data_IF_365025518910
#
_entry.id   IF_365025518910
#
_cell.length_a   1.000
_cell.length_b   1.000
_cell.length_c   1.000
_cell.angle_alpha   90.00
_cell.angle_beta   90.00
_cell.angle_gamma   90.00
#
_symmetry.space_group_name_H-M   'P 1'
#
loop_
_entity.id
_entity.type
_entity.pdbx_description
1 polymer ?
#
# COMPACT_ATOMS: atom_id res chain seq x y z
N UNK A 1 -53.44 23.34 -26.57
CA UNK A 1 -52.83 22.24 -25.10
C UNK A 1 -51.63 21.14 -26.46
N UNK A 2 -52.79 20.40 -26.71
CA UNK A 2 -52.60 19.11 -27.13
C UNK A 2 -51.21 18.99 -28.50
N UNK A 3 -51.21 19.42 -28.76
CA UNK A 3 -49.77 19.63 -30.51
C UNK A 3 -48.66 20.19 -29.54
N UNK A 4 -48.78 20.69 -28.42
CA UNK A 4 -47.29 21.30 -27.99
C UNK A 4 -47.02 20.10 -27.27
N UNK A 5 -47.47 19.88 -26.06
CA UNK A 5 -47.25 18.16 -25.24
C UNK A 5 -46.62 17.48 -26.20
N UNK A 6 -47.17 16.94 -27.14
CA UNK A 6 -47.20 16.21 -28.55
C UNK A 6 -45.25 16.53 -28.69
N UNK A 7 -44.86 17.58 -29.48
CA UNK A 7 -43.50 18.10 -29.64
C UNK A 7 -42.72 17.81 -28.68
N UNK A 8 -43.40 18.32 -27.30
CA UNK A 8 -42.51 18.37 -26.19
C UNK A 8 -42.00 16.60 -25.44
N UNK A 9 -42.94 15.75 -26.03
CA UNK A 9 -42.81 14.62 -25.28
C UNK A 9 -42.01 14.03 -26.27
N UNK A 10 -42.28 14.56 -27.44
CA UNK A 10 -41.23 13.70 -28.78
C UNK A 10 -39.71 14.36 -28.82
N UNK A 11 -39.25 15.38 -28.31
CA UNK A 11 -38.27 16.28 -28.14
C UNK A 11 -37.49 15.44 -26.91
N UNK A 12 -38.08 15.23 -25.55
CA UNK A 12 -37.74 14.55 -24.29
C UNK A 12 -37.09 13.08 -24.95
N UNK A 13 -38.37 12.06 -25.72
CA UNK A 13 -37.84 11.40 -26.04
C UNK A 13 -36.46 10.99 -27.07
N UNK A 14 -36.54 12.24 -27.94
CA UNK A 14 -35.42 12.57 -28.80
C UNK A 14 -34.32 12.24 -28.16
N UNK A 15 -34.23 13.72 -26.74
CA UNK A 15 -33.28 13.39 -26.51
C UNK A 15 -32.62 12.46 -25.88
N UNK A 16 -33.39 11.90 -25.05
CA UNK A 16 -33.13 10.44 -24.44
C UNK A 16 -32.52 9.20 -25.36
N UNK A 17 -33.43 9.36 -26.66
CA UNK A 17 -32.70 8.32 -27.53
C UNK A 17 -31.21 8.60 -27.69
N UNK A 18 -30.88 10.09 -28.27
CA UNK A 18 -29.65 10.71 -28.50
C UNK A 18 -28.79 10.32 -27.32
N UNK A 19 -28.93 10.91 -26.59
CA UNK A 19 -27.91 10.81 -25.43
C UNK A 19 -28.24 9.18 -24.82
N UNK A 20 -28.88 8.06 -24.91
CA UNK A 20 -28.56 6.66 -25.24
C UNK A 20 -27.31 6.24 -25.69
N UNK A 21 -27.85 6.64 -27.28
CA UNK A 21 -27.25 6.58 -28.48
C UNK A 21 -25.50 7.25 -28.21
N UNK A 22 -25.18 8.37 -27.83
CA UNK A 22 -23.81 8.86 -27.52
C UNK A 22 -23.72 8.22 -26.45
N UNK A 23 -24.83 8.02 -25.51
CA UNK A 23 -23.28 6.90 -24.38
C UNK A 23 -23.34 5.13 -24.75
N UNK A 24 -24.10 5.13 -25.83
CA UNK A 24 -23.69 3.39 -26.77
C UNK A 24 -22.76 3.40 -27.30
N UNK A 25 -22.43 4.74 -28.12
CA UNK A 25 -21.69 4.97 -29.62
C UNK A 25 -20.40 5.87 -29.17
N UNK A 26 -19.91 7.00 -28.10
CA UNK A 26 -19.11 7.51 -27.90
C UNK A 26 -18.51 7.06 -26.12
N UNK A 27 -17.28 6.47 -26.37
CA UNK A 27 -16.84 6.72 -25.48
C UNK A 27 -16.28 7.88 -24.37
N UNK A 28 -15.90 8.79 -25.05
CA UNK A 28 -15.89 10.38 -24.15
C UNK A 28 -17.00 10.55 -23.63
N UNK A 29 -18.22 9.77 -23.80
CA UNK A 29 -19.68 10.54 -23.19
C UNK A 29 -19.99 9.04 -21.89
N UNK A 30 -19.37 8.32 -22.45
CA UNK A 30 -18.84 7.07 -21.28
C UNK A 30 -18.43 7.41 -20.40
N UNK A 31 -17.35 8.05 -20.84
CA UNK A 31 -16.07 8.41 -19.70
C UNK A 31 -16.26 9.59 -18.75
N UNK A 32 -16.94 10.40 -19.25
CA UNK A 32 -17.70 11.52 -18.50
C UNK A 32 -18.90 10.82 -17.49
N UNK A 33 -19.49 10.23 -18.12
CA UNK A 33 -20.96 9.49 -16.89
C UNK A 33 -19.87 8.96 -16.19
N UNK A 34 -19.11 8.09 -16.15
CA UNK A 34 -18.42 7.34 -15.55
C UNK A 34 -17.52 7.87 -14.33
N UNK A 35 -16.82 9.21 -15.08
CA UNK A 35 -16.07 10.49 -13.66
C UNK A 35 -17.36 11.03 -12.83
N UNK A 36 -18.43 11.24 -13.11
CA UNK A 36 -19.36 12.09 -12.70
C UNK A 36 -20.07 10.71 -11.54
N UNK A 37 -20.02 9.44 -11.55
CA UNK A 37 -20.72 8.48 -10.67
C UNK A 37 -19.28 8.22 -9.95
N UNK A 38 -17.81 8.24 -10.39
CA UNK A 38 -16.88 8.27 -9.57
C UNK A 38 -16.81 9.29 -8.61
N UNK A 39 -16.85 10.53 -8.58
CA UNK A 39 -17.03 11.67 -7.96
C UNK A 39 -18.28 11.44 -6.93
N UNK A 40 -19.38 10.96 -7.03
CA UNK A 40 -20.47 10.28 -6.13
C UNK A 40 -19.74 9.02 -4.98
N UNK A 41 -19.53 8.67 -5.91
CA UNK A 41 -18.63 7.21 -4.64
C UNK A 41 -17.75 8.12 -3.87
N UNK A 42 -17.05 8.72 -4.44
CA UNK A 42 -15.91 9.61 -3.57
C UNK A 42 -16.13 10.39 -2.08
N UNK A 43 -17.56 11.02 -2.68
CA UNK A 43 -18.14 11.75 -1.60
C UNK A 43 -18.60 10.79 -0.36
N UNK A 44 -19.39 9.80 -1.17
CA UNK A 44 -19.88 8.46 -0.04
C UNK A 44 -18.69 7.91 0.62
N UNK A 45 -17.69 7.58 -0.11
CA UNK A 45 -16.48 6.92 1.20
C UNK A 45 -15.50 7.99 1.82
N UNK A 46 -15.57 9.43 1.26
CA UNK A 46 -15.38 9.74 2.24
C UNK A 46 -15.78 9.95 3.95
N UNK A 47 -17.65 10.19 3.38
CA UNK A 47 -18.46 10.45 4.49
C UNK A 47 -18.44 9.10 5.67
N UNK A 48 -18.83 7.65 4.70
CA UNK A 48 -17.78 6.40 5.61
C UNK A 48 -16.92 6.72 6.31
N UNK A 49 -15.53 7.47 5.49
CA UNK A 49 -14.15 7.47 6.90
C UNK A 49 -14.57 8.19 8.15
N UNK A 50 -15.01 9.31 7.22
CA UNK A 50 -15.38 10.54 8.94
C UNK A 50 -16.28 10.23 9.83
N UNK A 51 -17.39 9.17 9.76
CA UNK A 51 -18.05 8.79 10.76
C UNK A 51 -17.14 7.36 11.37
N UNK A 52 -15.95 6.68 10.42
CA UNK A 52 -14.81 5.92 10.94
C UNK A 52 -13.87 6.36 12.36
N UNK A 53 -13.75 7.85 11.66
CA UNK A 53 -12.48 8.44 12.05
C UNK A 53 -13.00 8.78 13.79
N UNK A 54 -14.56 9.52 13.77
CA UNK A 54 -15.26 10.01 15.12
C UNK A 54 -15.56 8.89 15.93
N UNK A 55 -15.59 7.66 15.43
CA UNK A 55 -15.61 6.70 16.23
C UNK A 55 -14.19 5.74 17.01
N UNK A 56 -12.90 6.49 16.93
CA UNK A 56 -11.46 6.16 17.27
C UNK A 56 -11.20 5.50 15.93
N UNK A 57 -11.05 4.79 14.82
CA UNK A 57 -10.59 4.01 13.99
C UNK A 57 -10.00 4.69 13.10
N UNK A 58 -8.84 5.41 13.24
CA UNK A 58 -7.75 6.51 12.66
C UNK A 58 -6.64 5.59 11.78
N UNK A 59 -6.99 4.97 10.94
CA UNK A 59 -5.74 4.81 9.99
C UNK A 59 -5.27 5.64 9.07
N UNK A 60 -3.71 5.71 9.32
CA UNK A 60 -3.30 6.68 8.37
C UNK A 60 -3.31 6.67 7.20
N UNK A 61 -4.08 5.47 6.05
CA UNK A 61 -4.65 6.24 5.22
C UNK A 61 -6.06 6.56 5.24
N UNK A 62 -6.50 6.58 6.29
CA UNK A 62 -8.28 7.42 6.48
C UNK A 62 -7.42 8.75 6.48
N UNK A 63 -6.61 9.31 7.06
CA UNK A 63 -6.33 10.83 6.74
C UNK A 63 -5.32 11.08 5.22
N UNK A 64 -4.75 10.45 4.63
CA UNK A 64 -4.58 10.28 3.24
C UNK A 64 -5.89 10.82 2.32
N UNK A 65 -6.90 10.22 2.39
CA UNK A 65 -8.33 10.43 1.36
C UNK A 65 -9.08 11.55 1.82
N UNK A 66 -8.67 12.31 3.27
CA UNK A 66 -9.35 13.90 3.23
C UNK A 66 -8.07 14.84 2.67
N UNK A 67 -6.81 14.31 2.33
CA UNK A 67 -6.12 15.43 1.51
C UNK A 67 -7.17 16.18 0.77
N UNK A 68 -6.74 17.65 0.52
CA UNK A 68 -7.92 18.45 -0.64
C UNK A 68 -6.59 18.16 -1.82
N UNK A 69 -7.78 18.15 -2.99
CA UNK A 69 -7.37 17.59 -3.97
C UNK A 69 -6.91 18.99 -4.97
N UNK A 70 -5.54 18.95 -4.82
CA UNK A 70 -4.95 20.46 -5.17
C UNK A 70 -3.68 20.77 -6.37
N UNK A 71 -3.66 21.27 -7.11
CA UNK A 71 -2.82 21.17 -8.27
C UNK A 71 -1.81 22.38 -8.05
N UNK A 72 -0.77 21.92 -8.20
CA UNK A 72 0.67 22.95 -7.35
C UNK A 72 2.10 22.78 -8.22
N UNK A 73 2.66 24.00 -8.72
CA UNK A 73 4.16 23.50 -9.41
C UNK A 73 5.04 23.15 -8.52
N UNK A 74 5.98 22.19 -8.08
CA UNK A 74 6.28 21.70 -6.82
C UNK A 74 7.62 22.15 -7.49
N UNK A 75 8.06 22.09 -8.70
CA UNK A 75 9.42 22.01 -9.11
C UNK A 75 9.47 22.66 -10.70
N UNK A 76 10.39 23.25 -10.98
CA UNK A 76 10.21 24.46 -12.46
C UNK A 76 10.06 23.15 -13.61
N UNK A 77 8.48 23.57 -13.84
CA UNK A 77 8.07 22.55 -14.88
C UNK A 77 7.22 21.70 -14.25
N UNK A 78 7.02 21.09 -13.55
CA UNK A 78 6.24 19.74 -12.49
C UNK A 78 5.60 20.29 -12.11
N UNK A 79 3.87 20.19 -12.38
CA UNK A 79 2.67 20.04 -11.50
C UNK A 79 2.61 19.30 -11.22
N UNK A 80 2.31 18.97 -9.67
CA UNK A 80 1.60 18.21 -8.64
C UNK A 80 0.38 18.27 -8.74
N UNK A 81 -0.49 17.55 -8.50
CA UNK A 81 -2.18 17.25 -8.06
C UNK A 81 -1.94 16.31 -7.00
N UNK A 82 -2.41 16.41 -5.85
CA UNK A 82 -1.91 15.74 -4.37
C UNK A 82 -3.61 14.70 -4.64
N UNK A 83 -3.60 13.33 -3.16
CA UNK A 83 -4.54 12.52 -3.86
C UNK A 83 -3.35 11.69 -2.43
N UNK A 84 -4.38 10.51 -2.30
CA UNK A 84 -3.34 9.75 -2.12
C UNK A 84 -2.52 9.02 -2.68
N UNK A 85 -2.39 8.51 -3.90
CA UNK A 85 -1.56 8.70 -4.54
C UNK A 85 -1.14 10.12 -5.70
N UNK A 86 -0.13 10.73 -5.36
CA UNK A 86 0.13 11.96 -6.25
C UNK A 86 0.13 11.88 -7.65
N UNK A 87 -0.32 12.62 -8.34
CA UNK A 87 -0.11 12.52 -9.87
C UNK A 87 0.93 13.75 -10.04
N UNK A 88 1.64 13.67 -11.25
CA UNK A 88 2.97 14.77 -11.65
C UNK A 88 2.41 14.58 -13.05
N UNK A 89 2.26 16.16 -13.93
CA UNK A 89 2.42 16.54 -15.22
C UNK A 89 3.52 16.82 -15.07
N UNK A 90 4.41 16.53 -16.20
CA UNK A 90 5.61 17.25 -17.24
C UNK A 90 5.35 18.35 -18.25
N UNK A 91 4.59 19.68 -18.22
CA UNK A 91 4.12 20.39 -19.60
C UNK A 91 5.40 20.12 -20.35
N UNK A 92 5.47 20.03 -21.85
CA UNK A 92 6.53 20.01 -22.97
C UNK A 92 6.05 20.60 -24.20
N UNK A 93 6.77 21.74 -25.35
CA UNK A 93 5.93 22.16 -26.41
C UNK A 93 5.55 21.17 -27.27
N UNK A 94 5.83 19.78 -27.04
CA UNK A 94 5.42 18.61 -27.76
C UNK A 94 4.27 17.49 -27.69
N UNK A 95 3.68 18.32 -26.22
CA UNK A 95 3.08 16.88 -25.10
C UNK A 95 3.29 17.09 -23.84
N UNK A 96 2.57 16.31 -23.21
CA UNK A 96 2.89 16.23 -21.91
C UNK A 96 3.26 14.69 -21.31
N UNK A 97 3.93 14.82 -20.74
CA UNK A 97 4.08 13.43 -19.86
C UNK A 97 3.57 13.10 -18.31
N UNK A 98 2.43 12.22 -18.18
CA UNK A 98 1.63 12.11 -16.78
C UNK A 98 2.68 11.17 -16.00
N UNK A 99 2.95 11.07 -14.93
CA UNK A 99 3.85 10.00 -13.89
C UNK A 99 2.61 9.71 -12.98
N UNK A 100 2.14 8.60 -12.73
CA UNK A 100 1.36 8.20 -11.93
C UNK A 100 -0.37 8.68 -12.51
N UNK A 101 -1.25 7.41 -11.86
CA UNK A 101 -2.38 8.33 -12.46
C UNK A 101 -3.48 8.48 -11.34
N UNK A 102 -3.03 8.21 -10.40
CA UNK A 102 -4.21 8.27 -9.10
C UNK A 102 -4.97 7.24 -8.67
N UNK A 103 -5.36 6.96 -7.39
CA UNK A 103 -6.91 6.49 -6.98
C UNK A 103 -7.82 6.41 -7.46
N UNK A 104 -8.46 5.46 -8.27
CA UNK A 104 -9.82 5.48 -9.08
C UNK A 104 -10.97 6.50 -8.56
N UNK A 105 -11.08 6.54 -6.95
CA UNK A 105 -12.27 7.46 -6.45
C UNK A 105 -11.77 9.03 -6.45
N UNK A 106 -10.24 9.09 -6.51
CA UNK A 106 -9.58 10.84 -6.43
C UNK A 106 -9.88 11.52 -8.33
N UNK A 107 -9.58 10.44 -9.02
CA UNK A 107 -9.26 10.44 -10.20
C UNK A 107 -10.75 11.94 -11.00
N UNK A 108 -11.59 11.89 -10.87
CA UNK A 108 -12.29 13.20 -11.41
C UNK A 108 -11.79 14.33 -11.21
N UNK A 109 -11.71 14.38 -9.61
CA UNK A 109 -11.48 15.45 -9.03
C UNK A 109 -9.75 15.92 -9.68
N UNK A 110 -8.89 14.95 -9.65
CA UNK A 110 -7.46 15.12 -9.59
C UNK A 110 -7.13 15.99 -11.19
N UNK A 111 -8.60 15.21 -12.08
CA UNK A 111 -8.17 15.36 -14.00
C UNK A 111 -9.03 17.03 -13.71
N UNK A 112 -9.77 17.53 -12.96
CA UNK A 112 -10.53 18.81 -12.95
C UNK A 112 -9.07 19.92 -12.70
N UNK A 113 -8.66 19.12 -11.38
CA UNK A 113 -7.41 20.30 -10.71
C UNK A 113 -6.45 20.11 -11.90
N UNK A 114 -5.95 19.19 -12.45
CA UNK A 114 -4.49 19.16 -13.33
C UNK A 114 -4.94 20.05 -14.67
N UNK A 115 -6.72 19.93 -15.11
CA UNK A 115 -6.93 20.58 -16.52
C UNK A 115 -6.92 21.89 -16.05
N UNK A 116 -7.38 22.67 -15.20
CA UNK A 116 -7.17 23.68 -14.31
C UNK A 116 -5.78 24.72 -14.38
N UNK A 117 -4.93 23.35 -14.20
CA UNK A 117 -3.53 24.17 -14.23
C UNK A 117 -2.46 23.79 -15.53
N UNK A 118 -3.30 23.18 -16.20
CA UNK A 118 -2.85 23.13 -17.28
C UNK A 118 -3.66 22.98 -18.98
N UNK A 119 -4.43 23.72 -19.30
CA UNK A 119 -5.50 24.40 -19.77
C UNK A 119 -5.34 23.45 -21.36
N UNK A 120 -3.91 23.60 -21.56
CA UNK A 120 -3.60 23.10 -23.27
C UNK A 120 -3.59 21.88 -22.94
N UNK A 121 -3.96 20.39 -22.14
CA UNK A 121 -3.00 19.45 -21.89
C UNK A 121 -3.36 18.14 -23.14
N UNK A 122 -2.01 18.23 -23.38
CA UNK A 122 -2.07 17.62 -24.59
C UNK A 122 -1.09 15.92 -24.13
N UNK A 123 -2.02 15.19 -23.48
CA UNK A 123 -1.31 14.33 -22.66
C UNK A 123 -0.72 13.39 -23.86
N UNK A 124 0.36 12.90 -23.75
CA UNK A 124 1.51 12.26 -25.26
C UNK A 124 1.89 10.35 -24.23
N UNK A 125 1.98 10.84 -22.78
CA UNK A 125 2.55 9.59 -22.50
C UNK A 125 2.10 9.40 -21.22
N UNK A 126 1.80 8.29 -20.37
CA UNK A 126 1.82 8.13 -19.09
C UNK A 126 2.91 7.01 -18.74
N UNK A 127 3.83 7.56 -17.83
CA UNK A 127 4.67 6.68 -17.31
C UNK A 127 4.11 6.18 -15.91
N UNK A 128 4.14 4.73 -15.85
CA UNK A 128 3.01 3.86 -14.37
C UNK A 128 5.21 3.72 -13.17
N UNK A 129 4.66 4.15 -12.54
CA UNK A 129 5.68 4.29 -10.95
C UNK A 129 5.95 2.45 -10.59
N UNK A 130 4.67 2.21 -10.31
CA UNK A 130 4.42 0.85 -10.57
C UNK A 130 2.93 0.23 -10.52
N UNK A 131 2.80 -0.89 -9.65
CA UNK A 131 0.76 -1.37 -10.31
C UNK A 131 0.28 -1.45 -9.42
N UNK A 132 0.25 -1.11 -8.16
CA UNK A 132 -0.52 -0.77 -7.07
C UNK A 132 -1.54 0.34 -6.95
N UNK A 133 -3.02 0.21 -6.77
CA UNK A 133 -4.13 0.54 -7.29
C UNK A 133 -4.19 1.88 -7.09
N UNK A 134 -3.78 2.95 -6.11
CA UNK A 134 -3.64 4.38 -6.12
C UNK A 134 -2.82 5.00 -7.26
N UNK A 135 -1.24 4.11 -7.61
CA UNK A 135 -0.95 4.89 -8.68
C UNK A 135 -1.78 4.34 -10.44
N UNK A 136 -2.10 2.91 -10.54
CA UNK A 136 -2.58 3.14 -11.55
C UNK A 136 -4.20 2.76 -11.59
N UNK A 137 -5.11 3.46 -10.41
CA UNK A 137 -6.46 3.54 -10.87
C UNK A 137 -7.02 4.16 -11.72
N UNK A 138 -6.12 5.92 -12.06
CA UNK A 138 -6.87 6.45 -13.06
C UNK A 138 -6.60 6.04 -14.69
N UNK A 139 -5.89 4.98 -15.16
CA UNK A 139 -5.38 4.85 -16.52
C UNK A 139 -6.36 5.29 -17.54
N UNK A 140 -7.57 4.49 -17.19
CA UNK A 140 -8.74 4.00 -18.20
C UNK A 140 -9.66 5.69 -18.30
N UNK A 141 -9.44 6.64 -17.21
CA UNK A 141 -9.98 8.16 -17.50
C UNK A 141 -8.60 8.73 -18.07
N UNK A 142 -7.40 8.99 -17.94
CA UNK A 142 -6.54 9.24 -18.76
C UNK A 142 -6.18 9.11 -20.03
N UNK A 143 -6.33 8.04 -20.75
CA UNK A 143 -5.92 7.24 -21.61
C UNK A 143 -6.83 8.16 -22.67
N UNK A 144 -6.39 7.99 -23.99
CA UNK A 144 -6.71 8.28 -24.92
C UNK A 144 -5.70 7.94 -26.56
N UNK A 145 -6.55 8.14 -27.93
CA UNK A 145 -5.35 7.41 -28.94
C UNK A 145 -4.02 8.09 -29.08
N UNK A 146 -3.36 7.39 -28.83
CA UNK A 146 -2.29 7.78 -29.50
C UNK A 146 -1.37 8.26 -28.29
N UNK A 147 -1.68 7.93 -26.97
CA UNK A 147 -1.09 7.93 -25.56
C UNK A 147 -0.15 6.59 -24.97
N UNK A 148 1.35 6.72 -25.45
CA UNK A 148 1.91 5.39 -24.95
C UNK A 148 1.95 5.31 -23.39
N UNK A 149 1.87 4.45 -23.09
CA UNK A 149 2.03 3.73 -21.30
C UNK A 149 2.97 2.65 -21.26
N UNK A 150 4.26 3.60 -20.79
CA UNK A 150 5.71 3.19 -20.20
C UNK A 150 5.53 2.76 -19.15
N UNK A 151 5.81 1.33 -19.04
CA UNK A 151 6.15 0.76 -17.66
C UNK A 151 7.23 -0.68 -17.41
N UNK A 152 7.07 -0.89 -16.07
CA UNK A 152 8.45 -2.02 -16.46
C UNK A 152 8.15 -3.05 -16.46
N UNK A 153 8.59 -3.84 -17.19
CA UNK A 153 8.82 -5.43 -17.74
C UNK A 153 8.12 -6.30 -16.92
N UNK A 154 7.77 -6.42 -15.07
CA UNK A 154 7.16 -7.01 -14.51
C UNK A 154 5.78 -6.39 -14.39
N UNK A 155 5.64 -5.67 -14.87
CA UNK A 155 4.11 -5.19 -14.62
C UNK A 155 3.09 -5.55 -14.80
N UNK A 156 3.35 -6.56 -15.93
CA UNK A 156 2.04 -7.40 -16.31
C UNK A 156 1.44 -8.41 -15.74
N UNK A 157 2.96 -8.82 -14.42
CA UNK A 157 3.12 -10.05 -14.12
C UNK A 157 2.19 -9.79 -12.41
N UNK A 158 2.59 -8.65 -12.08
CA UNK A 158 2.11 -7.86 -11.09
C UNK A 158 0.94 -7.75 -10.94
N UNK A 159 0.58 -7.00 -11.75
CA UNK A 159 -1.13 -7.10 -12.31
C UNK A 159 -1.97 -8.39 -12.57
N UNK A 160 -1.08 -9.60 -13.01
CA UNK A 160 -1.75 -10.56 -12.69
C UNK A 160 -2.07 -11.16 -11.81
N UNK A 161 -1.10 -11.65 -10.79
CA UNK A 161 -1.37 -12.25 -9.32
C UNK A 161 -2.11 -11.16 -8.76
N UNK A 162 -1.96 -9.77 -8.71
CA UNK A 162 -2.61 -9.51 -7.65
C UNK A 162 -4.26 -9.12 -7.89
N UNK A 163 -4.15 -9.63 -9.71
CA UNK A 163 -5.95 -10.03 -9.79
C UNK A 163 -6.36 -11.23 -9.54
N UNK A 164 -5.80 -12.24 -9.63
CA UNK A 164 -5.82 -13.33 -9.24
C UNK A 164 -6.14 -13.68 -7.61
N UNK A 165 -5.03 -13.00 -6.86
CA UNK A 165 -5.47 -13.01 -5.01
C UNK A 165 -6.12 -11.99 -5.10
N UNK A 166 -7.13 -11.11 -5.79
CA UNK A 166 -7.85 -10.39 -5.21
C UNK A 166 -9.10 -9.75 -3.91
N UNK A 167 -10.01 -11.48 -4.12
CA UNK A 167 -10.39 -11.19 -2.94
C UNK A 167 -9.60 -11.73 -1.59
N UNK A 168 -8.33 -12.84 -1.92
CA UNK A 168 -7.96 -12.97 -0.65
C UNK A 168 -7.09 -11.60 -0.46
N UNK A 169 -6.24 -11.05 -1.10
CA UNK A 169 -5.98 -9.68 -0.82
C UNK A 169 -6.15 -8.73 -0.26
N UNK A 170 -7.72 -8.40 -0.70
CA UNK A 170 -8.83 -7.31 -0.17
C UNK A 170 -9.16 -7.46 1.36
N UNK A 171 -9.60 -9.05 1.54
CA UNK A 171 -9.77 -8.90 2.99
C UNK A 171 -8.65 -8.78 3.46
N UNK A 172 -7.26 -8.95 3.61
CA UNK A 172 -6.20 -8.87 4.39
C UNK A 172 -6.23 -7.26 4.36
N UNK A 173 -6.00 -6.28 3.30
CA UNK A 173 -6.15 -5.35 3.34
C UNK A 173 -7.64 -4.42 3.92
N UNK A 174 -8.84 -5.21 4.05
CA UNK A 174 -9.78 -4.69 4.56
C UNK A 174 -9.46 -4.62 6.30
N UNK A 175 -8.57 -5.67 6.70
CA UNK A 175 -8.41 -5.44 8.13
C UNK A 175 -7.70 -4.34 8.63
N UNK A 176 -6.69 -4.14 7.65
CA UNK A 176 -5.95 -2.64 7.74
C UNK A 176 -6.84 -1.82 7.58
N UNK A 177 -6.99 -1.53 6.54
CA UNK A 177 -8.12 -0.10 5.99
C UNK A 177 -9.88 -0.71 5.90
N UNK A 178 -10.60 -0.88 7.48
CA UNK A 178 -11.93 -1.31 7.41
C UNK A 178 -12.79 -0.23 6.55
N UNK A 179 -12.21 0.71 5.76
CA UNK A 179 -13.01 1.83 5.37
C UNK A 179 -13.15 0.93 3.92
N UNK A 180 -12.74 0.15 3.54
CA UNK A 180 -12.87 0.03 2.29
C UNK A 180 -14.18 -1.08 1.91
N UNK A 181 -14.66 -1.20 0.45
CA UNK A 181 -15.92 -1.65 0.32
C UNK A 181 -15.59 -3.45 1.47
N UNK A 182 -16.61 -4.24 1.37
CA UNK A 182 -16.90 -5.51 2.06
C UNK A 182 -16.50 -6.13 1.07
N UNK A 183 -16.98 -5.98 -0.37
CA UNK A 183 -15.81 -6.99 -1.30
C UNK A 183 -15.29 -6.38 -2.43
N UNK A 184 -14.47 -6.79 -3.42
CA UNK A 184 -13.48 -6.10 -4.17
C UNK A 184 -14.31 -5.55 -5.40
N UNK A 185 -14.12 -4.50 -5.50
CA UNK A 185 -14.95 -3.68 -6.80
C UNK A 185 -15.35 -4.68 -8.07
N UNK A 186 -16.21 -5.06 -8.69
CA UNK A 186 -15.84 -5.92 -9.91
C UNK A 186 -16.35 -4.94 -11.30
N UNK A 187 -17.42 -3.84 -10.86
CA UNK A 187 -17.85 -2.71 -12.42
C UNK A 187 -15.90 -2.53 -12.76
N UNK A 188 -16.21 -2.63 -14.50
CA UNK A 188 -15.27 -2.40 -15.00
C UNK A 188 -14.84 -1.04 -14.97
N UNK A 189 -15.91 -0.15 -14.23
CA UNK A 189 -15.45 1.43 -14.09
C UNK A 189 -13.96 1.42 -12.73
N UNK A 190 -14.60 0.62 -12.25
CA UNK A 190 -13.78 0.51 -10.47
C UNK A 190 -12.59 -0.68 -10.50
N UNK A 191 -13.36 -1.87 -11.32
CA UNK A 191 -12.13 -2.94 -10.78
C UNK A 191 -10.53 -2.57 -11.01
N UNK A 192 -9.59 -2.89 -10.40
CA UNK A 192 -8.59 -3.52 -10.19
C UNK A 192 -7.87 -4.15 -11.81
N UNK A 193 -6.93 -3.21 -12.28
CA UNK A 193 -5.96 -3.49 -13.65
C UNK A 193 -6.72 -3.93 -14.78
N UNK A 194 -6.10 -4.74 -15.60
CA UNK A 194 -6.86 -4.67 -17.05
C UNK A 194 -6.00 -3.29 -17.70
N UNK A 195 -4.82 -3.02 -17.48
CA UNK A 195 -3.67 -2.27 -18.61
C UNK A 195 -2.88 -2.85 -19.16
N UNK A 196 -2.53 -2.79 -20.33
CA UNK A 196 -1.46 -3.31 -21.24
C UNK A 196 -0.39 -1.84 -21.37
N UNK A 197 0.38 -1.66 -21.11
CA UNK A 197 1.84 -1.23 -21.62
C UNK A 197 2.23 -0.96 -23.12
N UNK A 198 2.33 0.18 -23.64
CA UNK A 198 2.38 -0.11 -24.40
C UNK A 198 4.25 -0.31 -25.02
N UNK A 199 5.14 0.41 -23.94
CA UNK A 199 6.29 0.24 -23.96
C UNK A 199 6.92 -0.47 -22.59
N UNK A 200 7.59 -1.05 -22.19
CA UNK A 200 8.08 -2.01 -21.48
C UNK A 200 9.40 -1.45 -20.78
N UNK A 201 10.10 -1.54 -20.41
CA UNK A 201 11.43 -1.29 -20.03
C UNK A 201 11.92 -2.60 -18.73
N UNK A 202 13.11 -2.99 -18.89
CA UNK A 202 13.69 -4.25 -18.61
C UNK A 202 14.17 -4.05 -17.14
N UNK A 203 13.95 -4.39 -16.36
CA UNK A 203 14.60 -4.51 -14.70
C UNK A 203 16.34 -3.98 -15.08
N UNK A 204 16.39 -2.83 -14.66
CA UNK A 204 18.48 -2.47 -14.44
C UNK A 204 18.41 -1.16 -15.74
N UNK A 205 17.52 -1.19 -16.55
CA UNK A 205 17.66 -0.20 -17.81
C UNK A 205 16.82 0.54 -17.92
N UNK A 206 17.33 1.66 -19.04
CA UNK A 206 16.60 3.11 -18.75
C UNK A 206 16.30 3.21 -20.38
N UNK A 207 15.58 4.21 -20.27
CA UNK A 207 14.31 4.90 -21.47
C UNK A 207 14.70 6.13 -21.28
N UNK A 208 15.07 6.95 -22.23
CA UNK A 208 15.49 8.48 -22.33
C UNK A 208 14.50 9.27 -23.40
N UNK A 209 13.52 9.87 -22.98
CA UNK A 209 13.01 10.53 -23.63
C UNK A 209 13.17 11.76 -23.80
N UNK A 210 13.33 12.24 -24.87
CA UNK A 210 12.97 13.71 -25.10
C UNK A 210 11.77 14.14 -26.22
N UNK A 211 11.30 15.03 -25.17
CA UNK A 211 9.74 15.57 -25.26
C UNK A 211 10.36 17.05 -26.07
N UNK A 212 9.99 17.88 -26.42
CA UNK A 212 9.38 19.26 -26.79
C UNK A 212 10.18 20.15 -25.54
N UNK A 213 11.76 19.96 -26.02
CA UNK A 213 12.64 20.33 -25.18
C UNK A 213 13.22 19.93 -23.92
N UNK A 214 12.29 18.85 -23.87
CA UNK A 214 12.86 18.56 -22.12
C UNK A 214 13.36 16.98 -22.65
N UNK A 215 14.10 16.70 -21.48
CA UNK A 215 14.68 15.17 -21.39
C UNK A 215 14.55 15.03 -20.12
N UNK A 216 13.49 13.42 -20.21
CA UNK A 216 13.57 12.54 -19.38
C UNK A 216 13.81 11.35 -19.24
N UNK A 217 14.72 10.87 -18.09
CA UNK A 217 15.24 9.60 -18.07
C UNK A 217 14.37 8.69 -17.06
N UNK A 218 13.90 7.83 -17.88
CA UNK A 218 12.84 6.88 -17.03
C UNK A 218 13.94 5.66 -16.93
N UNK A 219 13.65 5.27 -15.40
CA UNK A 219 14.45 4.29 -15.27
C UNK A 219 13.66 2.87 -14.71
N UNK A 220 13.79 1.73 -15.01
CA UNK A 220 13.37 0.69 -14.19
C UNK A 220 13.95 -0.14 -13.65
N UNK A 221 13.58 -0.02 -12.07
CA UNK A 221 14.72 -0.52 -11.30
C UNK A 221 13.83 -1.18 -9.93
N UNK A 222 14.62 -2.69 -9.72
CA UNK A 222 14.14 -3.36 -7.99
C UNK A 222 13.83 -1.67 -6.82
N UNK A 223 12.64 -1.52 -6.68
CA UNK A 223 12.32 -1.19 -5.64
C UNK A 223 11.72 -1.50 -4.25
N UNK A 224 11.53 -0.83 -3.21
CA UNK A 224 11.39 -1.80 -2.33
C UNK A 224 9.80 -2.00 -2.26
N UNK A 225 9.41 -1.22 -2.82
CA UNK A 225 7.78 -1.64 -2.86
C UNK A 225 7.09 -2.49 -3.86
N UNK A 226 7.50 -2.70 -4.59
CA UNK A 226 7.04 -3.80 -6.09
C UNK A 226 8.27 -4.54 -7.07
N UNK A 227 7.59 -5.28 -7.83
CA UNK A 227 8.63 -6.06 -8.54
C UNK A 227 8.79 -4.75 -9.78
N UNK A 228 7.80 -4.42 -10.15
CA UNK A 228 7.67 -3.64 -11.35
C UNK A 228 7.85 -2.14 -10.91
N UNK A 229 8.88 -1.34 -10.31
CA UNK A 229 9.30 -0.24 -9.49
C UNK A 229 10.14 0.31 -11.20
N UNK A 230 9.21 1.77 -11.03
CA UNK A 230 10.13 3.08 -12.13
C UNK A 230 10.10 4.21 -11.40
N UNK A 231 11.05 4.89 -11.84
CA UNK A 231 11.51 6.47 -11.36
C UNK A 231 11.59 7.08 -12.79
N UNK A 232 11.36 8.40 -12.51
CA UNK A 232 11.48 9.63 -13.86
C UNK A 232 12.48 10.76 -12.75
N UNK A 233 13.63 10.78 -14.42
CA UNK A 233 14.60 11.62 -13.68
C UNK A 233 14.43 12.89 -14.66
N UNK A 234 14.89 14.09 -14.12
CA UNK A 234 14.63 15.12 -15.08
C UNK A 234 16.33 16.21 -14.76
N UNK A 235 16.95 15.75 -15.63
CA UNK A 235 18.15 15.52 -15.21
C UNK A 235 18.52 17.45 -15.44
N UNK A 236 17.96 18.15 -15.95
CA UNK A 236 17.90 19.60 -16.14
C UNK A 236 17.43 20.70 -14.83
N UNK A 237 16.23 19.70 -14.56
CA UNK A 237 15.50 20.22 -13.13
C UNK A 237 16.47 19.56 -11.94
N UNK A 238 17.40 18.64 -12.29
CA UNK A 238 17.69 18.02 -10.82
C UNK A 238 16.41 17.12 -10.00
N UNK A 239 15.25 16.89 -10.56
CA UNK A 239 13.85 16.36 -9.73
C UNK A 239 13.87 15.03 -10.02
N UNK A 240 13.79 13.99 -9.01
CA UNK A 240 13.65 12.88 -9.32
C UNK A 240 11.83 12.75 -8.77
N UNK A 241 11.17 11.89 -10.00
CA UNK A 241 10.18 11.46 -9.76
C UNK A 241 9.73 9.60 -8.78
N UNK A 242 9.68 10.12 -8.02
CA UNK A 242 9.79 8.13 -7.59
C UNK A 242 9.07 6.87 -7.24
N UNK A 243 7.44 7.97 -7.07
CA UNK A 243 6.55 7.30 -6.74
C UNK A 243 6.77 6.36 -5.60
N UNK A 244 6.62 5.42 -5.07
CA UNK A 244 6.66 4.65 -3.98
C UNK A 244 7.68 3.65 -4.01
N UNK A 245 8.88 4.07 -4.70
CA UNK A 245 10.07 3.32 -5.08
C UNK A 245 11.15 3.44 -3.47
N UNK A 246 10.67 4.59 -2.30
CA UNK A 246 11.46 4.52 -1.05
C UNK A 246 10.11 3.84 0.12
N UNK A 247 8.81 3.59 -0.31
CA UNK A 247 7.72 3.94 0.46
C UNK A 247 7.20 5.49 0.73
N UNK A 248 5.76 5.16 1.69
CA UNK A 248 5.52 6.71 1.72
C UNK A 248 6.23 7.84 2.63
N UNK A 249 6.90 7.93 3.04
CA UNK A 249 8.09 9.13 3.80
C UNK A 249 9.67 8.33 3.88
N UNK A 250 10.10 9.67 3.58
CA UNK A 250 11.76 9.82 2.90
C UNK A 250 12.47 10.82 4.03
N UNK A 251 13.83 10.22 4.36
CA UNK A 251 14.14 8.86 4.57
C UNK A 251 13.59 7.82 5.48
N UNK A 252 13.44 7.02 5.06
CA UNK A 252 12.34 5.62 6.28
C UNK A 252 13.66 4.33 5.96
N UNK A 253 13.61 3.03 7.22
CA UNK A 253 13.54 1.81 6.72
C UNK A 253 12.71 1.50 5.72
N UNK A 254 12.72 0.49 4.37
CA UNK A 254 11.68 0.10 3.30
C UNK A 254 11.39 -1.04 4.28
N UNK A 255 10.31 -1.02 3.43
CA UNK A 255 9.26 -2.11 3.30
C UNK A 255 9.80 -3.41 2.31
N UNK A 256 11.14 -4.10 2.76
CA UNK A 256 11.48 -4.81 1.90
C UNK A 256 10.33 -6.31 1.79
N UNK A 257 9.33 -6.18 2.59
CA UNK A 257 7.93 -7.01 2.94
C UNK A 257 7.07 -6.45 3.28
N UNK A 258 5.67 -6.19 2.99
CA UNK A 258 4.60 -5.69 3.35
C UNK A 258 3.63 -6.41 4.08
N UNK A 259 3.34 -6.25 5.04
CA UNK A 259 2.37 -7.18 6.08
C UNK A 259 1.11 -7.21 5.29
N UNK A 260 0.51 -6.27 4.17
CA UNK A 260 -0.95 -6.77 3.67
C UNK A 260 -0.76 -7.77 2.77
N UNK A 261 0.85 -8.09 2.69
CA UNK A 261 1.39 -9.68 1.60
C UNK A 261 1.50 -9.31 0.26
N UNK A 262 2.42 -9.44 0.00
CA UNK A 262 3.22 -9.55 -1.68
C UNK A 262 4.26 -10.71 -1.66
N UNK A 263 4.55 -10.36 -3.40
CA UNK A 263 5.82 -11.22 -3.76
C UNK A 263 6.86 -10.34 -2.33
N UNK A 264 8.18 -11.37 -1.83
CA UNK A 264 9.15 -10.90 -1.29
C UNK A 264 9.93 -9.86 -1.99
N UNK A 265 10.29 -8.83 -1.62
CA UNK A 265 10.84 -7.91 -2.87
C UNK A 265 12.96 -8.12 -2.31
N UNK A 266 13.10 -8.00 -3.35
CA UNK A 266 14.51 -8.00 -3.47
C UNK A 266 15.59 -7.35 -2.70
N UNK A 267 16.19 -7.28 -1.87
CA UNK A 267 17.42 -6.42 -1.02
C UNK A 267 18.14 -6.09 -1.94
N UNK A 268 19.18 -7.13 -2.40
CA UNK A 268 20.46 -7.16 -2.76
C UNK A 268 20.20 -6.01 -4.21
N UNK A 269 19.07 -6.01 -4.66
CA UNK A 269 18.88 -5.24 -6.16
C UNK A 269 18.41 -4.06 -5.97
N UNK A 270 17.57 -3.40 -4.19
CA UNK A 270 17.15 -2.28 -4.09
C UNK A 270 18.80 -1.93 -3.58
N UNK A 271 19.37 -2.40 -2.61
CA UNK A 271 20.74 -1.45 -2.58
C UNK A 271 21.68 -0.90 -4.10
N UNK A 272 21.51 -1.71 -5.18
CA UNK A 272 22.21 -0.90 -6.48
C UNK A 272 21.03 -0.29 -6.87
N UNK A 273 20.07 -0.48 -6.81
CA UNK A 273 18.95 0.71 -7.26
C UNK A 273 19.41 1.87 -6.78
N UNK A 274 19.32 1.86 -5.31
CA UNK A 274 20.06 3.17 -4.33
C UNK A 274 21.29 4.05 -4.92
N UNK A 275 22.17 3.04 -5.01
CA UNK A 275 23.50 3.48 -5.44
C UNK A 275 23.10 4.10 -6.39
N UNK A 276 22.55 3.49 -7.64
CA UNK A 276 22.06 4.83 -9.00
C UNK A 276 21.53 5.87 -8.52
N UNK A 277 21.09 6.24 -7.91
CA UNK A 277 20.05 7.21 -7.81
C UNK A 277 20.97 8.22 -6.25
N UNK A 278 22.03 7.49 -5.80
CA UNK A 278 22.96 8.71 -5.32
C UNK A 278 24.10 9.16 -6.22
N UNK A 279 24.45 8.36 -7.20
CA UNK A 279 24.77 8.98 -8.82
C UNK A 279 24.44 9.77 -9.29
N UNK A 280 22.64 10.26 -9.35
CA UNK A 280 22.09 11.43 -10.01
C UNK A 280 22.01 12.50 -9.08
N UNK A 281 22.43 12.30 -7.57
CA UNK A 281 22.37 13.46 -6.47
C UNK A 281 21.37 14.62 -7.03
N UNK A 282 19.79 13.96 -6.78
CA UNK A 282 18.91 14.92 -6.54
C UNK A 282 18.82 15.81 -6.05
N UNK A 283 18.11 17.01 -6.27
CA UNK A 283 17.63 18.25 -5.69
C UNK A 283 16.24 18.45 -5.02
N UNK A 284 15.65 17.23 -5.59
CA UNK A 284 14.08 17.13 -4.93
C UNK A 284 13.99 16.25 -5.31
N UNK A 285 13.05 15.11 -4.16
CA UNK A 285 12.10 14.27 -4.69
C UNK A 285 10.58 14.40 -4.96
N UNK A 286 10.24 13.99 -5.66
CA UNK A 286 8.02 14.36 -5.86
C UNK A 286 7.55 12.46 -5.69
N UNK A 287 7.59 12.50 -4.30
CA UNK A 287 7.41 11.27 -3.91
C UNK A 287 5.40 10.32 -4.10
N UNK A 288 5.44 8.95 -4.70
CA UNK A 288 4.10 8.85 -4.99
C UNK A 288 2.90 9.52 -3.60
N UNK A 289 3.41 9.84 -2.55
CA UNK A 289 2.56 10.58 -1.25
C UNK A 289 3.42 11.23 -0.63
N UNK A 290 2.06 12.14 0.28
CA UNK A 290 2.76 13.46 0.76
C UNK A 290 3.29 14.37 -0.23
N UNK A 291 4.22 15.26 0.17
CA UNK A 291 4.94 16.71 0.19
C UNK A 291 6.33 15.90 -0.26
N UNK A 292 6.82 17.29 -1.38
CA UNK A 292 8.08 16.95 -2.06
C UNK A 292 9.28 16.89 -0.99
N UNK A 293 10.19 15.96 -1.32
CA UNK A 293 11.46 16.37 -0.53
C UNK A 293 12.76 17.32 -0.76
N UNK A 294 13.35 18.29 -0.58
CA UNK A 294 14.08 19.62 -1.28
C UNK A 294 15.04 19.60 -0.66
N UNK A 295 16.63 20.07 -1.06
CA UNK A 295 17.93 19.75 -0.77
C UNK A 295 19.16 18.96 -0.69
N UNK A 296 19.83 18.98 -1.97
CA UNK A 296 20.32 17.59 -2.38
C UNK A 296 21.26 17.11 -1.34
N UNK A 297 21.99 17.48 -0.09
CA UNK A 297 22.76 17.28 0.48
C UNK A 297 21.83 16.16 1.54
N UNK A 298 20.91 16.63 1.71
CA UNK A 298 20.04 15.83 2.84
C UNK A 298 19.15 14.82 2.16
N UNK A 299 18.92 15.16 0.94
CA UNK A 299 18.77 13.98 0.02
C UNK A 299 19.57 12.95 -0.41
N UNK A 300 20.69 13.03 -0.65
CA UNK A 300 21.85 12.37 -0.58
C UNK A 300 22.12 11.01 0.61
N UNK A 301 22.30 12.66 1.34
CA UNK A 301 22.46 11.53 2.71
C UNK A 301 21.37 10.47 3.45
N UNK A 302 19.88 10.84 3.27
CA UNK A 302 18.94 10.21 3.25
C UNK A 302 19.26 8.66 2.25
N UNK A 303 19.43 8.64 1.33
CA UNK A 303 19.52 8.09 0.20
C UNK A 303 20.70 7.01 0.47
N UNK A 304 22.20 7.86 0.94
CA UNK A 304 23.15 6.84 1.46
C UNK A 304 22.84 6.13 2.95
N UNK A 305 22.31 6.72 3.80
CA UNK A 305 21.69 6.07 4.89
C UNK A 305 20.74 4.80 4.82
N UNK A 306 20.03 4.92 3.79
CA UNK A 306 18.98 4.41 3.46
C UNK A 306 19.65 2.50 3.06
N UNK A 307 20.58 2.98 1.91
CA UNK A 307 21.32 2.50 1.47
C UNK A 307 21.99 1.02 2.11
N UNK A 308 22.78 2.37 3.39
CA UNK A 308 23.84 1.46 4.16
C UNK A 308 22.80 0.70 5.35
N UNK A 309 21.71 0.80 5.67
CA UNK A 309 20.93 0.49 6.51
C UNK A 309 20.26 -0.82 6.88
N UNK A 310 19.84 -0.89 5.11
CA UNK A 310 19.21 -2.55 4.30
C UNK A 310 20.48 -2.87 3.91
N UNK A 311 21.64 -2.56 3.16
CA UNK A 311 23.04 -3.71 3.28
C UNK A 311 23.42 -4.00 4.46
N UNK A 312 23.75 -3.40 5.83
CA UNK A 312 23.94 -3.65 7.00
C UNK A 312 22.88 -4.87 7.67
N UNK A 313 21.07 -4.40 7.41
CA UNK A 313 20.43 -5.37 8.13
C UNK A 313 20.57 -6.86 6.91
N UNK A 314 21.01 -6.65 5.79
CA UNK A 314 21.10 -8.03 4.85
C UNK A 314 22.33 -8.61 5.43
N UNK A 315 23.40 -8.25 5.23
CA UNK A 315 24.61 -8.34 6.06
C UNK A 315 24.61 -9.50 7.02
N UNK A 316 23.80 -8.69 8.20
CA UNK A 316 23.82 -9.45 9.47
C UNK A 316 23.16 -10.65 9.68
N UNK A 317 21.87 -10.54 8.62
CA UNK A 317 20.77 -11.69 8.48
C UNK A 317 21.64 -12.33 7.74
N UNK A 318 22.48 -12.13 6.95
CA UNK A 318 23.39 -13.52 6.01
C UNK A 318 24.56 -14.02 7.44
N UNK A 319 25.30 -13.21 7.64
CA UNK A 319 26.44 -13.70 8.64
C UNK A 319 25.48 -14.60 9.59
N UNK A 320 23.99 -14.27 10.37
CA UNK A 320 23.43 -14.82 11.21
C UNK A 320 23.53 -16.29 10.73
N UNK A 321 22.31 -16.21 9.35
CA UNK A 321 21.96 -17.64 8.53
C UNK A 321 23.33 -19.04 8.59
N UNK A 322 24.53 -18.17 8.51
CA UNK A 322 25.72 -18.92 7.88
C UNK A 322 26.27 -19.44 9.39
N UNK A 323 26.12 -18.48 10.65
CA UNK A 323 27.26 -19.05 11.96
C UNK A 323 25.75 -19.98 12.52
N UNK A 324 24.64 -20.34 11.87
CA UNK A 324 23.64 -21.13 12.61
C UNK A 324 22.94 -20.82 13.52
N UNK A 325 22.68 -19.27 13.61
CA UNK A 325 21.27 -18.71 14.75
C UNK A 325 20.05 -18.66 13.72
N UNK A 326 19.24 -19.05 14.94
CA UNK A 326 17.77 -19.31 14.19
C UNK A 326 17.06 -17.78 13.67
N UNK A 327 16.50 -18.00 12.87
CA UNK A 327 15.70 -16.91 12.32
C UNK A 327 15.03 -15.63 13.77
N UNK A 328 14.56 -16.25 14.84
CA UNK A 328 13.67 -15.54 15.82
C UNK A 328 15.25 -15.05 16.44
N UNK A 329 16.26 -15.79 16.49
CA UNK A 329 17.33 -15.01 17.56
C UNK A 329 17.99 -13.79 16.58
N UNK A 330 18.21 -13.76 14.95
CA UNK A 330 18.10 -12.43 14.08
C UNK A 330 17.30 -11.36 14.07
N UNK A 331 15.84 -12.03 14.83
CA UNK A 331 14.66 -10.82 14.56
C UNK A 331 14.49 -9.68 15.91
N UNK A 332 15.58 -10.56 16.88
CA UNK A 332 15.62 -10.45 18.21
C UNK A 332 16.35 -9.34 18.33
N UNK A 333 17.49 -9.40 17.94
CA UNK A 333 18.98 -8.95 17.66
C UNK A 333 19.92 -8.23 16.92
N UNK A 334 18.97 -8.33 15.54
CA UNK A 334 19.70 -7.27 14.40
C UNK A 334 18.98 -5.99 14.76
N UNK A 335 19.56 -4.93 15.13
CA UNK A 335 18.96 -3.66 15.66
C UNK A 335 20.38 -2.58 14.06
N UNK A 336 19.47 -1.50 14.06
CA UNK A 336 20.31 -0.39 13.34
C UNK A 336 21.07 0.47 14.69
N UNK A 337 22.84 0.71 14.48
CA UNK A 337 23.28 1.16 14.95
C UNK A 337 22.84 2.58 14.86
N UNK A 338 23.38 3.33 15.76
CA UNK A 338 23.06 4.38 15.78
C UNK A 338 23.02 5.77 14.49
N UNK A 339 23.89 5.50 13.95
CA UNK A 339 24.38 5.94 12.89
C UNK A 339 23.70 5.66 11.37
N UNK A 340 23.02 4.82 11.43
CA UNK A 340 21.89 4.02 10.39
C UNK A 340 20.67 4.18 10.96
N UNK A 341 19.82 5.01 11.83
CA UNK A 341 19.01 5.18 12.62
C UNK A 341 17.87 5.78 11.40
N UNK A 342 16.75 5.03 11.19
CA UNK A 342 16.29 5.65 10.34
C UNK A 342 14.48 4.85 10.74
N UNK A 343 13.71 6.11 10.34
CA UNK A 343 12.46 5.78 10.88
C UNK A 343 11.72 4.20 10.39
N UNK A 344 11.22 3.35 11.05
CA UNK A 344 10.76 1.72 11.32
C UNK A 344 9.34 2.17 11.00
N UNK A 345 8.71 3.58 11.26
CA UNK A 345 6.70 3.48 11.20
C UNK A 345 6.18 2.69 10.00
N UNK A 346 7.19 2.76 8.84
CA UNK A 346 6.52 2.12 7.85
C UNK A 346 6.74 0.14 7.77
N UNK A 347 8.54 0.33 7.04
CA UNK A 347 9.11 -0.79 7.18
C UNK A 347 9.41 -1.08 8.91
N UNK A 348 9.99 -2.07 8.91
CA UNK A 348 10.67 -2.79 10.59
C UNK A 348 11.70 -3.26 10.42
N UNK A 349 12.54 -3.27 11.07
CA UNK A 349 14.33 -4.11 10.93
C UNK A 349 14.00 -5.75 10.83
N UNK A 350 12.99 -6.00 12.11
CA UNK A 350 12.85 -7.84 12.75
C UNK A 350 12.14 -8.40 11.59
N UNK A 351 10.99 -7.49 11.02
CA UNK A 351 10.81 -7.95 9.72
C UNK A 351 11.40 -8.38 8.35
N UNK A 352 12.30 -7.51 8.49
CA UNK A 352 13.03 -7.30 6.79
C UNK A 352 14.07 -8.53 7.32
N UNK A 353 14.73 -8.63 8.46
CA UNK A 353 15.21 -9.84 8.92
C UNK A 353 15.00 -11.33 8.55
N UNK A 354 13.50 -11.35 8.45
CA UNK A 354 12.67 -12.66 8.06
C UNK A 354 12.08 -12.30 6.56
N UNK A 355 12.29 -11.13 6.06
CA UNK A 355 11.78 -11.25 4.85
C UNK A 355 13.56 -11.82 3.93
N UNK A 356 14.38 -11.54 4.24
CA UNK A 356 15.47 -11.79 3.80
C UNK A 356 15.82 -13.14 3.90
N UNK A 357 15.37 -13.50 5.26
CA UNK A 357 15.64 -15.42 5.64
C UNK A 357 15.12 -15.90 4.11
N UNK A 358 13.35 -15.57 3.98
CA UNK A 358 12.60 -16.27 3.60
C UNK A 358 13.19 -15.80 1.81
N UNK A 359 13.51 -14.85 0.99
CA UNK A 359 14.13 -14.60 0.02
C UNK A 359 14.74 -15.52 -0.20
N UNK A 360 15.88 -16.03 0.66
CA UNK A 360 17.30 -16.90 0.31
C UNK A 360 16.89 -18.44 0.83
N UNK A 361 15.83 -18.67 1.92
CA UNK A 361 16.19 -20.14 2.16
C UNK A 361 14.25 -20.30 1.90
N UNK A 362 13.93 -19.48 1.59
CA UNK A 362 12.15 -19.71 1.85
C UNK A 362 11.36 -20.94 2.71
N UNK A 363 10.45 -20.76 2.62
CA UNK A 363 9.47 -21.69 3.30
C UNK A 363 9.25 -22.86 4.39
N UNK A 364 10.65 -23.19 4.06
CA UNK A 364 11.39 -24.53 4.83
C UNK A 364 12.38 -24.29 5.22
N UNK A 365 12.18 -24.21 7.11
CA UNK A 365 13.25 -23.66 7.90
C UNK A 365 14.24 -24.60 8.17
N UNK A 366 14.18 -25.61 8.25
CA UNK A 366 14.68 -26.98 9.10
C UNK A 366 14.88 -26.90 10.72
N UNK A 367 13.84 -26.15 11.09
CA UNK A 367 13.53 -26.00 12.44
C UNK A 367 12.56 -27.21 12.98
N UNK A 368 11.70 -27.60 11.84
CA UNK A 368 11.06 -28.69 12.95
C UNK A 368 10.65 -30.04 11.48
N UNK A 369 10.58 -31.25 11.83
CA UNK A 369 9.86 -31.94 11.04
C UNK A 369 8.09 -32.20 10.62
N UNK A 370 7.49 -31.27 11.74
CA UNK A 370 5.81 -30.57 10.92
C UNK A 370 5.99 -29.76 9.89
N UNK A 371 7.06 -29.14 9.48
CA UNK A 371 7.27 -27.98 8.43
C UNK A 371 7.00 -28.81 7.07
N UNK A 372 6.67 -30.41 6.50
CA UNK A 372 6.76 -31.52 5.70
C UNK A 372 4.96 -31.78 5.62
N UNK A 373 4.74 -31.39 6.74
CA UNK A 373 3.22 -32.06 6.89
C UNK A 373 1.86 -30.81 6.63
N UNK A 374 1.20 -30.81 6.16
CA UNK A 374 -0.08 -30.19 6.32
C UNK A 374 -1.26 -30.20 7.21
N UNK A 375 -0.47 -30.87 8.70
CA UNK A 375 -1.33 -31.04 9.75
C UNK A 375 -0.83 -29.42 10.45
N UNK A 376 -2.10 -28.44 11.01
CA UNK A 376 -1.91 -27.54 12.04
C UNK A 376 -0.85 -27.85 13.18
N UNK A 377 -0.27 -27.07 13.84
CA UNK A 377 0.21 -26.64 15.20
C UNK A 377 -1.33 -26.84 16.21
N UNK A 378 -1.91 -25.64 15.22
CA UNK A 378 -3.48 -25.67 16.32
C UNK A 378 -4.35 -26.76 16.32
N UNK A 379 -4.44 -27.94 15.42
CA UNK A 379 -4.88 -29.49 15.57
C UNK A 379 -4.61 -29.90 17.13
N UNK A 380 -3.27 -29.93 17.68
CA UNK A 380 -3.00 -30.86 18.70
C UNK A 380 -3.37 -29.53 20.07
N UNK A 381 -3.48 -28.25 19.78
CA UNK A 381 -3.74 -27.36 20.98
C UNK A 381 -5.00 -28.01 22.17
N UNK A 382 -5.70 -28.34 21.50
CA UNK A 382 -6.96 -28.71 22.55
C UNK A 382 -6.01 -29.38 23.58
N UNK A 383 -5.28 -30.82 23.13
CA UNK A 383 -5.38 -31.79 23.39
C UNK A 383 -3.89 -31.05 24.82
N UNK A 384 -3.52 -29.94 24.51
CA UNK A 384 -2.21 -29.38 25.41
C UNK A 384 -3.28 -29.04 26.23
N UNK A 385 -4.23 -28.21 25.82
CA UNK A 385 -5.37 -26.93 26.86
C UNK A 385 -5.93 -28.49 27.93
N UNK A 386 -6.50 -29.23 27.23
CA UNK A 386 -7.04 -30.61 28.15
C UNK A 386 -6.39 -31.09 28.77
N UNK A 387 -4.89 -31.22 29.06
CA UNK A 387 -4.19 -31.66 29.99
C UNK A 387 -3.38 -30.27 30.72
N UNK A 388 -3.14 -29.62 30.13
CA UNK A 388 -2.48 -28.31 31.23
C UNK A 388 -3.78 -27.66 31.77
N UNK A 389 -5.03 -27.65 31.45
CA UNK A 389 -5.96 -27.11 32.10
C UNK A 389 -6.16 -25.45 31.89
N UNK A 390 -7.07 -25.39 31.04
CA UNK A 390 -7.42 -23.98 30.52
C UNK A 390 -7.26 -22.46 31.50
N UNK A 391 -7.63 -22.82 33.02
CA UNK A 391 -7.18 -21.75 34.02
C UNK A 391 -5.73 -21.36 34.18
N UNK A 392 -4.39 -22.82 34.64
CA UNK A 392 -3.29 -22.53 34.35
C UNK A 392 -2.85 -22.21 33.52
N UNK A 393 -3.41 -22.33 32.37
CA UNK A 393 -2.90 -21.69 31.41
C UNK A 393 -2.99 -19.73 31.32
N UNK A 394 -4.66 -19.52 31.54
CA UNK A 394 -4.44 -18.04 31.56
C UNK A 394 -3.85 -17.79 32.71
N UNK A 395 -3.80 -17.96 34.09
CA UNK A 395 -3.11 -17.36 34.66
C UNK A 395 -1.49 -17.22 34.18
N UNK A 396 -0.79 -18.21 33.52
CA UNK A 396 0.79 -18.42 32.95
C UNK A 396 1.04 -17.10 32.16
N UNK A 397 -0.28 -17.33 31.43
CA UNK A 397 -0.17 -15.62 30.48
C UNK A 397 -0.80 -14.19 30.89
N UNK A 398 -1.56 -14.37 32.37
CA UNK A 398 -1.03 -13.12 33.01
C UNK A 398 -0.28 -12.83 33.92
N UNK A 399 0.69 -13.74 34.36
CA UNK A 399 2.15 -13.86 34.76
C UNK A 399 2.90 -13.05 33.78
N UNK A 400 3.03 -13.52 32.52
CA UNK A 400 3.58 -13.05 31.35
C UNK A 400 3.36 -11.30 31.43
N UNK A 401 2.17 -11.32 30.94
CA UNK A 401 1.53 -9.46 30.98
C UNK A 401 2.71 -8.69 32.33
N UNK A 402 2.23 -9.31 33.76
CA UNK A 402 2.58 -8.41 34.54
C UNK A 402 4.34 -8.27 34.67
N UNK A 403 4.75 -9.47 33.79
CA UNK A 403 6.22 -9.32 33.63
C UNK A 403 6.37 -8.69 32.62
N UNK A 404 5.80 -7.77 31.86
CA UNK A 404 6.11 -7.06 30.65
C UNK A 404 6.74 -8.08 29.25
N UNK A 405 5.79 -9.42 29.48
CA UNK A 405 6.15 -10.23 28.23
C UNK A 405 4.70 -10.40 27.89
N UNK A 406 4.57 -9.65 26.90
CA UNK A 406 2.96 -9.72 26.75
C UNK A 406 3.20 -10.49 25.12
N UNK A 407 4.25 -10.62 24.20
CA UNK A 407 4.31 -11.71 23.34
C UNK A 407 4.13 -12.97 23.80
N UNK A 408 5.03 -13.41 25.02
CA UNK A 408 4.38 -14.85 25.46
C UNK A 408 3.26 -14.75 25.67
N UNK A 409 2.48 -14.02 26.62
CA UNK A 409 1.38 -14.17 26.65
C UNK A 409 0.10 -14.48 25.80
N UNK A 410 0.67 -13.47 24.39
CA UNK A 410 -0.24 -13.88 23.33
C UNK A 410 0.32 -15.35 22.77
N UNK A 411 1.29 -16.01 23.16
CA UNK A 411 1.37 -17.59 22.58
C UNK A 411 0.48 -18.44 23.33
N UNK A 412 0.51 -18.05 24.49
CA UNK A 412 -0.59 -19.02 26.03
C UNK A 412 -1.63 -18.79 25.15
N UNK A 413 -2.53 -17.48 25.27
CA UNK A 413 -3.60 -17.14 24.49
C UNK A 413 -3.64 -17.96 23.25
N UNK A 414 -3.11 -17.67 22.23
CA UNK A 414 -3.34 -18.67 20.99
C UNK A 414 -3.48 -20.41 21.30
N UNK A 415 -2.79 -20.42 21.85
CA UNK A 415 -2.86 -22.04 22.50
C UNK A 415 -4.36 -22.35 22.76
N UNK A 416 -4.75 -21.23 23.84
CA UNK A 416 -6.25 -21.13 23.86
C UNK A 416 -7.13 -20.88 23.01
N UNK A 417 -7.13 -20.27 22.66
CA UNK A 417 -8.08 -19.78 21.14
C UNK A 417 -8.24 -21.35 19.85
N UNK A 418 -7.40 -21.82 20.08
CA UNK A 418 -7.12 -22.66 19.03
C UNK A 418 -8.40 -24.07 19.52
N UNK A 419 -8.24 -24.13 20.74
CA UNK A 419 -9.52 -24.95 20.93
C UNK A 419 -11.05 -24.40 21.44
N UNK A 420 -11.69 -24.12 20.29
CA UNK A 420 -13.05 -24.20 20.12
C UNK A 420 -13.92 -23.49 21.24
N UNK A 421 -13.86 -24.33 22.45
CA UNK A 421 -14.80 -23.72 23.53
C UNK A 421 -13.85 -22.84 24.48
N UNK A 422 -12.67 -22.51 24.56
CA UNK A 422 -12.09 -21.96 25.07
C UNK A 422 -11.59 -20.62 24.45
N UNK A 423 -11.76 -20.37 23.02
CA UNK A 423 -12.08 -19.29 21.95
C UNK A 423 -13.49 -18.31 21.83
N UNK A 424 -14.60 -19.31 22.63
CA UNK A 424 -15.62 -18.16 23.31
C UNK A 424 -15.92 -17.71 24.39
N UNK A 425 -14.50 -18.32 24.95
CA UNK A 425 -14.76 -17.73 26.86
C UNK A 425 -14.27 -16.65 27.02
N UNK A 426 -15.44 -15.88 27.92
CA UNK A 426 -15.05 -14.60 27.79
C UNK A 426 -13.80 -14.10 29.23
N UNK A 427 -13.51 -15.20 29.77
CA UNK A 427 -12.64 -14.67 30.52
C UNK A 427 -11.04 -15.00 30.01
N UNK A 428 -11.26 -16.35 29.05
CA UNK A 428 -9.78 -15.82 27.60
C UNK A 428 -9.97 -14.49 26.70
N UNK A 429 -11.19 -14.00 26.31
CA UNK A 429 -11.21 -13.13 25.51
C UNK A 429 -10.87 -11.97 26.39
N UNK A 430 -10.86 -11.36 27.66
CA UNK A 430 -10.92 -11.11 28.70
C UNK A 430 -9.03 -10.76 28.52
N UNK A 431 -8.30 -11.57 28.91
CA UNK A 431 -6.98 -11.51 28.92
C UNK A 431 -6.66 -11.27 27.41
N UNK A 432 -6.77 -11.91 26.76
CA UNK A 432 -6.73 -11.34 24.84
C UNK A 432 -6.66 -10.16 24.60
N UNK A 433 -7.69 -9.34 25.13
CA UNK A 433 -8.03 -7.93 25.18
C UNK A 433 -6.84 -7.03 25.92
N UNK A 434 -6.92 -7.33 27.55
CA UNK A 434 -5.46 -7.11 28.15
C UNK A 434 -4.28 -7.05 27.40
N UNK A 435 -4.01 -8.20 27.06
CA UNK A 435 -2.40 -8.29 25.74
C UNK A 435 -2.55 -7.69 25.20
N UNK A 436 -3.74 -7.32 24.26
CA UNK A 436 -3.74 -6.55 22.66
C UNK A 436 -3.46 -4.87 23.02
N UNK A 437 -3.93 -4.98 24.60
CA UNK A 437 -3.72 -3.14 24.92
C UNK A 437 -2.27 -3.06 25.22
N UNK A 438 -1.68 -3.92 25.85
CA UNK A 438 -0.52 -3.68 26.01
C UNK A 438 0.34 -3.58 24.94
N UNK A 439 0.19 -4.86 24.00
CA UNK A 439 0.94 -4.59 22.42
C UNK A 439 0.51 -3.42 22.41
N UNK A 440 -0.28 -2.61 21.82
CA UNK A 440 -0.84 -1.48 21.44
C UNK A 440 -0.29 -0.74 21.97
N UNK A 441 -0.30 -0.42 23.21
CA UNK A 441 0.12 0.77 23.99
C UNK A 441 2.08 0.66 23.62
N UNK A 442 2.79 -0.78 23.37
CA UNK A 442 3.85 -0.61 22.84
C UNK A 442 4.21 -0.03 21.48
N UNK A 443 3.34 -0.22 21.11
CA UNK A 443 3.88 -0.23 19.29
C UNK A 443 3.00 1.45 19.31
N UNK A 444 2.53 1.74 19.80
CA UNK A 444 2.19 3.17 19.64
C UNK A 444 3.28 4.21 20.51
N UNK A 445 3.96 3.70 21.61
CA UNK A 445 4.47 4.73 22.70
C UNK A 445 6.61 4.24 22.03
N UNK A 446 6.49 3.72 20.84
CA UNK A 446 7.61 2.41 20.44
C UNK A 446 7.94 3.04 18.99
N UNK A 447 7.80 1.96 18.68
CA UNK A 447 8.18 1.60 16.75
C UNK A 447 7.58 2.89 16.29
N UNK A 448 5.62 2.89 16.62
CA UNK A 448 4.93 3.66 16.03
C UNK A 448 4.85 3.15 14.51
N UNK A 449 4.86 1.67 14.27
CA UNK A 449 5.13 0.77 12.84
C UNK A 449 3.11 1.18 12.88
N UNK A 450 2.88 1.57 11.80
CA UNK A 450 1.40 1.82 11.24
C UNK A 450 0.64 0.45 10.80
N UNK A 451 1.34 -0.50 10.51
CA UNK A 451 1.16 -1.96 9.98
C UNK A 451 0.54 -2.76 11.61
N UNK A 452 1.48 -2.81 12.45
CA UNK A 452 1.23 -3.40 13.40
C UNK A 452 0.23 -3.14 14.43
N UNK A 453 0.30 -1.42 14.24
CA UNK A 453 -0.65 -0.37 15.24
C UNK A 453 -2.40 -0.81 14.74
N UNK A 454 -2.31 -1.04 13.27
CA UNK A 454 -3.55 -1.54 12.57
C UNK A 454 -4.05 -2.88 12.60
N UNK A 455 -3.27 -3.99 12.76
CA UNK A 455 -3.36 -5.37 13.10
C UNK A 455 -3.96 -5.29 14.46
N UNK A 456 -3.44 -4.87 15.52
CA UNK A 456 -3.51 -4.99 16.82
C UNK A 456 -5.03 -4.05 17.39
N UNK A 457 -5.33 -3.08 16.74
CA UNK A 457 -6.32 -2.84 16.52
C UNK A 457 -7.27 -3.56 16.29
N UNK A 458 -7.29 -4.29 15.02
CA UNK A 458 -8.38 -5.23 14.40
C UNK A 458 -8.95 -6.21 15.44
N UNK A 459 -7.72 -6.54 15.84
CA UNK A 459 -7.61 -7.74 16.82
C UNK A 459 -8.28 -7.28 18.17
N UNK A 460 -7.95 -6.08 18.94
CA UNK A 460 -8.69 -5.74 19.71
C UNK A 460 -10.25 -5.37 19.21
N UNK A 461 -10.63 -5.25 18.44
CA UNK A 461 -12.56 -5.09 17.87
C UNK A 461 -12.93 -6.08 17.72
N UNK A 462 -12.10 -7.22 17.80
CA UNK A 462 -12.51 -9.07 17.15
C UNK A 462 -12.72 -9.08 19.24
N UNK A 463 -12.03 -9.40 19.53
CA UNK A 463 -12.28 -9.75 21.00
C UNK A 463 -13.42 -8.81 21.97
N UNK A 464 -13.38 -7.53 21.53
CA UNK A 464 -14.37 -6.56 21.97
C UNK A 464 -15.75 -7.32 21.41
N UNK A 465 -15.79 -7.53 20.27
CA UNK A 465 -16.86 -8.06 20.07
C UNK A 465 -17.72 -9.53 20.38
N UNK A 466 -16.55 -10.32 20.76
CA UNK A 466 -16.96 -11.38 21.53
C UNK A 466 -17.53 -11.23 22.62
N UNK A 467 -16.59 -10.04 23.65
CA UNK A 467 -16.92 -9.81 24.90
C UNK A 467 -18.50 -9.30 24.79
N UNK A 468 -18.73 -7.96 23.95
CA UNK A 468 -20.12 -7.55 23.87
C UNK A 468 -21.32 -8.89 23.48
N UNK A 469 -21.00 -9.51 22.31
CA UNK A 469 -21.65 -10.73 22.25
C UNK A 469 -22.22 -11.94 23.45
N UNK A 470 -21.18 -11.95 24.45
CA UNK A 470 -21.68 -13.01 25.09
C UNK A 470 -22.22 -11.61 26.53
N UNK A 471 -22.36 -10.41 26.37
CA UNK A 471 -23.43 -9.67 27.46
C UNK A 471 -24.73 -10.00 26.84
N UNK A 472 -25.30 -9.68 25.42
CA UNK A 472 -26.46 -9.89 25.01
C UNK A 472 -27.33 -11.25 24.85
N UNK A 473 -26.59 -12.30 25.31
CA UNK A 473 -27.06 -13.57 25.62
C UNK A 473 -28.18 -13.55 26.67
N UNK A 474 -29.14 -13.90 26.38
CA UNK A 474 -29.98 -14.01 27.80
C UNK A 474 -29.76 -15.13 28.30
N UNK A 475 -29.44 -15.03 29.84
CA UNK A 475 -29.23 -15.93 30.61
C UNK A 475 -30.16 -17.03 30.97
N UNK A 476 -29.63 -18.09 30.49
CA UNK A 476 -30.57 -19.42 30.42
C UNK A 476 -30.85 -20.19 31.91
#
# INVERSE_FOLDING_TARGET
>A
MGKILKFIAIGVVGLLVVGFLTYQYSDSAKKLVQLQALDTVHDLATSRMKKQAENGSTSVAAEFINFPIEATEVAKGVIRVTGIGNIYMVPTDAGNVLFDTGLVMQVPKQIAAMKAAVPNNKLTHIVLSHSHADHIGGVKYWKEDGVEIIAHDQFTEEQRYLKALEPYLHGRNRLLFPFMPEEPPTADMIAYGGITPTLTIKEGDSYRLELGGKVMDIYAMAGAEGADNMVMWLPEQKVLLSGDFFGPMFPQFPNVFTMRGEKIRKPAEYIRSLNRLIDLAPEVILPGHLDPVTGQEKIVAGLTKMRDAVQYVHDETIAGMNSGKTLYELMETITLPPELDLSQAHGRVSWAVKSIWEYYATWFHFDRTTELYGVDRGDVMPDVVALAGATALLEKARTFNTADQPVHAMHIIEILLADPMQASDPMVNQVRLETLQILLDKAVNGIENSYEIYWLNAQIREAEALLAGNENSPEG
#
